data_IF_035032354799
#
_entry.id   IF_035032354799
#
_cell.length_a   1.000
_cell.length_b   1.000
_cell.length_c   1.000
_cell.angle_alpha   90.00
_cell.angle_beta   90.00
_cell.angle_gamma   90.00
#
_symmetry.space_group_name_H-M   'P 1'
#
loop_
_entity.id
_entity.type
_entity.pdbx_description
1 polymer ?
#
# COMPACT_ATOMS: atom_id res chain seq x y z
N UNK A 1 39.65 -66.80 0.92
CA UNK A 1 38.23 -66.10 1.25
C UNK A 1 38.87 -64.88 0.96
N UNK A 2 38.60 -63.56 -0.27
CA UNK A 2 39.07 -62.82 -0.55
C UNK A 2 38.85 -61.39 -0.08
N UNK A 3 39.84 -60.62 0.58
CA UNK A 3 39.18 -59.66 1.86
C UNK A 3 38.73 -58.35 1.13
N UNK A 4 39.14 -58.20 -0.22
CA UNK A 4 38.02 -57.26 -1.42
C UNK A 4 36.55 -57.26 -1.07
N UNK A 5 35.92 -58.75 -1.01
CA UNK A 5 34.87 -58.86 -1.32
C UNK A 5 34.22 -58.65 0.38
N UNK A 6 34.89 -58.49 1.17
CA UNK A 6 34.15 -58.01 2.79
C UNK A 6 33.96 -56.70 2.67
N UNK A 7 34.76 -55.96 2.01
CA UNK A 7 34.68 -54.12 2.68
C UNK A 7 33.83 -53.57 1.36
N UNK A 8 33.32 -54.99 0.63
CA UNK A 8 32.53 -54.25 -0.59
C UNK A 8 31.10 -55.13 -0.24
N UNK A 9 30.71 -55.45 0.82
CA UNK A 9 29.51 -55.51 1.68
C UNK A 9 29.51 -54.49 2.47
N UNK A 10 30.35 -54.46 3.52
CA UNK A 10 30.06 -53.60 4.16
C UNK A 10 29.89 -52.16 3.81
N UNK A 11 30.40 -51.72 2.64
CA UNK A 11 29.91 -50.34 1.63
C UNK A 11 28.39 -50.38 2.24
N UNK A 12 28.20 -51.59 1.23
CA UNK A 12 26.73 -51.74 0.64
C UNK A 12 25.61 -51.80 1.72
N UNK A 13 26.01 -51.95 3.19
CA UNK A 13 25.13 -51.52 4.26
C UNK A 13 24.73 -50.38 4.90
N UNK A 14 26.09 -50.18 5.01
CA UNK A 14 26.25 -48.75 4.99
C UNK A 14 25.55 -47.57 4.12
N UNK A 15 24.98 -47.96 3.24
CA UNK A 15 24.66 -47.37 1.77
C UNK A 15 22.98 -47.44 2.07
N UNK A 16 22.69 -48.46 2.45
CA UNK A 16 21.37 -48.98 2.40
C UNK A 16 20.63 -48.07 3.96
N UNK A 17 21.47 -47.95 4.48
CA UNK A 17 20.94 -47.74 6.12
C UNK A 17 20.71 -45.93 5.87
N UNK A 18 21.54 -45.45 5.39
CA UNK A 18 21.51 -43.91 4.95
C UNK A 18 20.03 -43.42 3.72
N UNK A 19 20.02 -44.78 3.01
CA UNK A 19 18.43 -44.60 2.19
C UNK A 19 17.46 -44.24 2.98
N UNK A 20 17.34 -45.24 3.88
CA UNK A 20 16.13 -45.23 4.81
C UNK A 20 15.62 -44.59 5.32
N UNK A 21 16.89 -43.42 5.91
CA UNK A 21 16.91 -41.84 6.73
C UNK A 21 16.36 -41.12 6.33
N UNK A 22 16.41 -41.26 4.98
CA UNK A 22 15.40 -40.19 4.14
C UNK A 22 13.88 -39.91 4.03
N UNK A 23 13.89 -39.42 4.95
CA UNK A 23 12.24 -38.97 4.94
C UNK A 23 11.78 -37.56 3.82
N UNK A 24 11.46 -37.73 3.09
CA UNK A 24 11.01 -36.49 1.76
C UNK A 24 9.73 -36.55 2.40
N UNK A 25 9.78 -35.17 1.80
CA UNK A 25 8.21 -34.48 1.67
C UNK A 25 7.24 -35.48 0.86
N UNK A 26 6.19 -35.74 0.83
CA UNK A 26 4.93 -36.59 0.01
C UNK A 26 4.69 -35.88 -0.66
N UNK A 27 4.16 -35.81 -1.94
CA UNK A 27 4.02 -35.22 -2.84
C UNK A 27 2.23 -34.85 -2.50
N UNK A 28 1.48 -35.89 -1.72
CA UNK A 28 0.31 -35.61 -1.20
C UNK A 28 0.18 -34.43 0.03
N UNK A 29 1.48 -34.44 0.87
CA UNK A 29 1.56 -33.57 1.38
C UNK A 29 1.43 -32.06 1.25
N UNK A 30 2.45 -31.78 0.09
CA UNK A 30 2.66 -30.88 -0.69
C UNK A 30 1.39 -30.34 -1.50
N UNK A 31 0.86 -31.08 -2.16
CA UNK A 31 -0.69 -30.81 -2.13
C UNK A 31 -1.71 -30.84 -1.86
N UNK A 32 -2.17 -31.07 -0.60
CA UNK A 32 -2.84 -30.52 0.67
C UNK A 32 -2.39 -28.97 1.21
N UNK A 33 -1.21 -28.96 1.22
CA UNK A 33 -0.76 -27.32 1.61
C UNK A 33 -1.04 -26.48 0.62
N UNK A 34 -0.95 -26.68 -0.77
CA UNK A 34 -1.19 -25.32 -1.65
C UNK A 34 -2.97 -25.52 -2.15
N UNK A 35 -3.42 -26.20 -1.53
CA UNK A 35 -4.76 -26.27 -1.31
C UNK A 35 -4.96 -25.21 -0.18
N UNK A 36 -4.74 -25.84 0.51
CA UNK A 36 -4.98 -25.23 1.69
C UNK A 36 -4.68 -23.25 1.25
N UNK A 37 -3.41 -22.76 0.82
CA UNK A 37 -3.16 -21.57 0.61
C UNK A 37 -3.87 -21.05 -0.82
N UNK A 38 -4.38 -21.73 -1.41
CA UNK A 38 -5.21 -21.44 -2.48
C UNK A 38 -6.48 -20.91 -1.79
N UNK A 39 -7.50 -21.40 -1.05
CA UNK A 39 -8.58 -21.26 -0.54
C UNK A 39 -8.15 -19.46 0.59
N UNK A 40 -6.91 -19.72 1.45
CA UNK A 40 -6.77 -18.70 2.28
C UNK A 40 -6.18 -16.48 0.98
N UNK A 41 -5.76 -17.20 -0.24
CA UNK A 41 -5.52 -16.68 -0.98
C UNK A 41 -6.57 -16.16 -1.37
N UNK A 42 -7.61 -16.93 -1.94
CA UNK A 42 -8.77 -16.25 -2.64
C UNK A 42 -9.41 -15.11 -2.02
N UNK A 43 -9.46 -15.62 -0.26
CA UNK A 43 -10.28 -14.65 0.31
C UNK A 43 -9.19 -13.09 0.64
N UNK A 44 -8.15 -13.65 1.04
CA UNK A 44 -7.14 -12.37 1.21
C UNK A 44 -6.63 -11.47 0.44
N UNK A 45 -6.78 -11.38 -0.38
CA UNK A 45 -6.31 -10.72 -1.67
C UNK A 45 -7.09 -10.06 -2.15
N UNK A 46 -8.40 -10.26 -2.54
CA UNK A 46 -9.61 -8.60 -2.21
C UNK A 46 -9.30 -7.96 -1.13
N UNK A 47 -9.49 -8.58 -0.02
CA UNK A 47 -9.62 -8.03 1.57
C UNK A 47 -8.23 -6.78 1.86
N UNK A 48 -6.74 -7.65 1.29
CA UNK A 48 -5.75 -6.70 1.01
C UNK A 48 -5.73 -5.31 0.54
N UNK A 49 -6.47 -6.13 -1.04
CA UNK A 49 -6.42 -4.59 -1.66
C UNK A 49 -7.50 -3.59 -1.29
N UNK A 50 -8.11 -3.78 -0.68
CA UNK A 50 -9.30 -2.96 -0.26
C UNK A 50 -8.65 -1.95 0.77
N UNK A 51 -7.79 -3.14 1.79
CA UNK A 51 -7.23 -2.48 3.10
C UNK A 51 -6.25 -1.14 2.59
N UNK A 52 -5.35 -1.74 1.41
CA UNK A 52 -4.55 -0.75 0.88
C UNK A 52 -5.39 0.57 0.35
N UNK A 53 -6.18 0.27 -0.34
CA UNK A 53 -6.63 1.53 -0.83
C UNK A 53 -7.20 2.35 0.38
N UNK A 54 -7.43 2.01 1.25
CA UNK A 54 -8.49 2.42 2.19
C UNK A 54 -7.59 3.39 2.49
N UNK A 55 -6.12 2.87 2.93
CA UNK A 55 -4.89 3.11 3.91
C UNK A 55 -4.24 4.51 3.02
N UNK A 56 -4.50 4.11 1.70
CA UNK A 56 -4.38 4.83 0.63
C UNK A 56 -5.32 6.75 0.77
N UNK A 57 -6.34 6.23 0.85
CA UNK A 57 -7.56 7.60 1.04
C UNK A 57 -7.23 8.11 2.41
N UNK A 58 -7.01 7.33 3.46
CA UNK A 58 -6.91 8.06 5.08
C UNK A 58 -5.61 9.00 5.31
N UNK A 59 -4.39 8.47 3.78
CA UNK A 59 -3.22 9.09 4.13
C UNK A 59 -3.14 10.15 3.14
N UNK A 60 -3.72 10.18 1.93
CA UNK A 60 -4.54 11.35 0.97
C UNK A 60 -4.79 12.45 1.57
N UNK A 61 -6.01 12.00 2.27
CA UNK A 61 -7.17 13.27 3.08
C UNK A 61 -6.06 13.78 4.14
N UNK A 62 -5.42 12.85 5.33
CA UNK A 62 -4.11 13.68 5.90
C UNK A 62 -3.27 14.87 5.52
N UNK A 63 -2.61 14.30 4.46
CA UNK A 63 -1.92 15.34 3.69
C UNK A 63 -2.43 16.03 3.09
N UNK A 64 -3.93 15.83 2.54
CA UNK A 64 -4.59 16.90 2.06
C UNK A 64 -4.87 18.58 3.08
N UNK A 65 -4.89 17.88 4.07
CA UNK A 65 -5.48 18.45 5.16
C UNK A 65 -4.30 19.72 5.51
N UNK A 66 -2.71 18.83 5.85
CA UNK A 66 -1.87 19.69 6.09
C UNK A 66 -1.47 19.91 4.99
N UNK A 67 -1.53 20.12 3.68
CA UNK A 67 -1.58 21.09 2.61
C UNK A 67 -1.98 22.74 2.88
N UNK A 68 -3.31 21.95 2.83
CA UNK A 68 -4.65 23.17 3.24
C UNK A 68 -3.84 23.61 4.25
N UNK A 69 -3.11 23.98 5.74
CA UNK A 69 -3.22 24.31 7.02
C UNK A 69 -1.55 24.89 6.78
N UNK A 70 -1.04 24.37 5.79
CA UNK A 70 0.65 25.20 5.62
C UNK A 70 0.05 26.12 4.33
N UNK A 71 -1.04 26.00 3.84
CA UNK A 71 -1.36 27.26 2.32
C UNK A 71 -1.80 28.55 3.73
N UNK A 72 -2.80 28.08 4.50
CA UNK A 72 -2.87 29.25 5.41
C UNK A 72 -2.67 29.64 5.96
N UNK A 73 -1.36 28.94 6.34
CA UNK A 73 0.20 29.58 7.39
C UNK A 73 1.10 30.60 6.58
N UNK A 74 1.30 30.15 4.99
CA UNK A 74 1.71 30.71 4.47
C UNK A 74 0.98 31.89 3.54
N UNK A 75 -0.18 31.78 3.75
CA UNK A 75 -0.76 33.74 3.99
C UNK A 75 -0.72 34.51 4.99
N UNK A 76 -0.75 33.90 6.02
CA UNK A 76 -0.57 34.71 7.57
C UNK A 76 0.67 35.17 7.20
N UNK A 77 1.85 34.71 6.65
CA UNK A 77 3.36 35.02 6.80
C UNK A 77 3.51 35.99 6.00
N UNK A 78 2.93 36.08 4.57
CA UNK A 78 3.49 36.75 3.80
C UNK A 78 2.64 36.87 2.55
N UNK A 79 1.23 37.13 2.75
CA UNK A 79 0.38 37.16 2.30
C UNK A 79 -0.07 36.40 0.92
N UNK A 80 0.44 35.29 0.84
CA UNK A 80 0.97 34.75 -0.11
C UNK A 80 -0.84 33.98 -0.63
N UNK A 81 -0.84 33.78 -1.51
CA UNK A 81 -2.77 33.41 -2.18
C UNK A 81 -2.29 32.39 -3.31
N UNK A 82 -0.95 31.99 -3.10
CA UNK A 82 -0.94 30.62 -4.44
C UNK A 82 0.08 29.49 -3.63
N UNK A 83 -0.40 28.30 -3.24
CA UNK A 83 0.18 27.00 -2.61
C UNK A 83 0.04 26.00 -3.09
N UNK A 84 1.61 25.58 -3.54
CA UNK A 84 1.12 24.36 -3.74
C UNK A 84 2.21 23.18 -3.15
N UNK A 85 1.67 22.23 -3.04
CA UNK A 85 2.08 21.14 -2.33
C UNK A 85 1.81 20.09 -2.86
N UNK A 86 2.52 18.56 -2.57
CA UNK A 86 3.04 17.50 -3.48
C UNK A 86 2.09 16.61 -2.44
N UNK A 87 1.29 15.53 -2.75
CA UNK A 87 0.40 14.80 -2.36
C UNK A 87 1.10 13.37 -3.08
N UNK A 88 1.61 12.40 -2.78
CA UNK A 88 1.97 11.09 -3.45
C UNK A 88 2.88 12.06 -4.40
N UNK A 89 2.14 11.64 -5.59
CA UNK A 89 2.79 11.50 -6.83
C UNK A 89 2.09 13.05 -8.00
N UNK A 90 1.16 13.83 -7.20
CA UNK A 90 0.17 14.58 -7.57
C UNK A 90 0.71 15.94 -6.79
N UNK A 91 1.00 17.17 -7.97
CA UNK A 91 1.11 18.43 -7.34
C UNK A 91 -0.50 19.32 -7.00
N UNK A 92 -0.47 19.11 -5.76
CA UNK A 92 -1.84 20.27 -5.92
C UNK A 92 -1.86 21.86 -5.38
N UNK A 93 -2.41 22.39 -6.16
CA UNK A 93 -2.55 24.03 -6.47
C UNK A 93 -3.44 24.23 -5.07
N UNK A 94 -3.74 25.19 -4.26
CA UNK A 94 -4.60 26.04 -3.64
C UNK A 94 -4.36 27.34 -3.36
N UNK A 95 -5.63 27.42 -3.96
CA UNK A 95 -5.48 29.59 -4.33
C UNK A 95 -6.61 29.85 -3.51
N UNK A 96 -6.43 31.07 -2.32
CA UNK A 96 -6.58 31.27 -1.58
C UNK A 96 -7.24 32.46 -1.99
N UNK A 97 -8.64 33.57 -1.14
CA UNK A 97 -8.61 34.89 -1.46
C UNK A 97 -8.07 35.77 -1.18
N UNK A 98 -7.59 36.88 -1.44
CA UNK A 98 -6.68 37.52 -1.02
C UNK A 98 -6.95 38.84 -0.30
N UNK A 99 -8.41 38.62 -0.15
CA UNK A 99 -8.89 39.53 1.28
C UNK A 99 -9.27 39.07 2.79
N UNK A 100 -10.35 37.45 2.11
CA UNK A 100 -10.65 36.93 3.05
C UNK A 100 -9.24 35.73 3.59
N UNK A 101 -8.39 35.45 3.20
CA UNK A 101 -7.53 33.95 3.29
C UNK A 101 -7.95 33.07 3.66
N UNK A 102 -9.18 32.74 2.65
CA UNK A 102 -10.17 31.64 3.19
C UNK A 102 -9.93 30.82 1.26
N UNK A 103 -9.85 29.61 1.27
CA UNK A 103 -9.60 28.77 0.10
C UNK A 103 -10.70 29.34 -0.92
N UNK A 104 -10.28 29.82 -1.78
CA UNK A 104 -11.40 30.04 -3.22
C UNK A 104 -11.29 28.75 -4.14
N UNK A 105 -10.07 27.64 -4.26
CA UNK A 105 -10.02 26.73 -5.04
C UNK A 105 -9.01 25.82 -4.79
N UNK A 106 -9.20 24.65 -4.87
CA UNK A 106 -7.99 23.30 -4.91
C UNK A 106 -8.22 22.78 -6.20
N UNK A 107 -7.07 22.99 -6.91
CA UNK A 107 -6.83 22.17 -8.50
C UNK A 107 -7.55 23.37 -8.90
N UNK A 108 -8.14 24.64 -9.00
CA UNK A 108 -9.10 25.32 -9.55
C UNK A 108 -10.52 24.67 -9.77
N UNK A 109 -10.80 23.64 -8.50
CA UNK A 109 -12.17 23.23 -8.74
C UNK A 109 -13.04 24.40 -6.73
N UNK A 110 -13.90 24.99 -7.45
CA UNK A 110 -14.72 25.35 -6.06
C UNK A 110 -14.92 24.43 -4.65
N UNK A 111 -14.78 25.05 -3.56
CA UNK A 111 -15.32 24.50 -2.53
C UNK A 111 -17.11 23.57 -2.83
N UNK A 112 -17.09 22.36 -2.13
CA UNK A 112 -18.32 21.90 -2.44
C UNK A 112 -18.19 21.07 -3.44
N UNK A 113 -17.46 21.25 -4.87
CA UNK A 113 -16.93 20.09 -5.57
C UNK A 113 -15.99 19.34 -5.75
N UNK A 114 -15.69 18.09 -6.54
CA UNK A 114 -14.66 17.40 -6.70
C UNK A 114 -13.61 18.09 -7.26
N UNK A 115 -12.48 16.92 -6.92
CA UNK A 115 -11.17 17.09 -7.83
C UNK A 115 -10.36 15.83 -7.84
N UNK A 116 -9.76 15.53 -8.40
CA UNK A 116 -8.71 13.81 -8.30
C UNK A 116 -7.18 14.04 -7.73
N UNK A 117 -6.64 13.26 -7.02
CA UNK A 117 -5.28 13.45 -6.17
C UNK A 117 -5.40 11.54 -6.97
N UNK A 118 -3.67 11.40 -7.11
CA UNK A 118 -3.52 10.42 -7.78
C UNK A 118 -2.31 10.10 -6.23
N UNK A 119 -2.51 8.92 -5.42
CA UNK A 119 -1.69 8.79 -4.58
C UNK A 119 -1.56 6.97 -4.54
N UNK A 120 -0.29 6.74 -3.98
CA UNK A 120 0.30 5.38 -4.11
C UNK A 120 -0.34 4.68 -5.27
N UNK A 121 -0.70 4.92 -6.49
CA UNK A 121 -0.86 4.29 -7.33
C UNK A 121 -2.22 4.38 -8.05
N UNK A 122 -3.40 5.10 -6.86
CA UNK A 122 -4.63 4.81 -6.68
C UNK A 122 -5.36 6.39 -7.22
N UNK A 123 -5.89 6.67 -8.05
CA UNK A 123 -6.86 7.88 -8.13
C UNK A 123 -7.84 8.23 -7.13
N UNK A 124 -8.14 9.06 -6.62
CA UNK A 124 -9.13 9.52 -5.40
C UNK A 124 -9.28 10.63 -5.95
N UNK A 125 -11.23 10.20 -5.48
CA UNK A 125 -11.92 11.51 -5.68
C UNK A 125 -12.01 12.44 -4.42
N UNK A 126 -11.58 13.50 -4.34
CA UNK A 126 -11.26 14.79 -3.14
C UNK A 126 -12.39 15.18 -2.98
N UNK A 127 -12.80 16.38 -2.24
CA UNK A 127 -13.33 17.09 -1.95
C UNK A 127 -13.14 18.17 -0.97
N UNK A 128 -13.28 19.32 -0.34
CA UNK A 128 -12.99 20.55 0.35
C UNK A 128 -14.32 21.07 1.19
N UNK A 129 -14.93 20.95 1.82
CA UNK A 129 -15.88 22.05 2.63
C UNK A 129 -15.48 23.34 2.79
N UNK A 130 -15.76 24.27 2.36
CA UNK A 130 -15.31 25.56 2.92
C UNK A 130 -16.13 26.24 4.11
N UNK A 131 -17.13 25.40 4.52
CA UNK A 131 -17.76 25.80 5.86
C UNK A 131 -17.37 25.20 6.37
N UNK A 132 -17.12 24.04 7.01
CA UNK A 132 -16.43 23.23 8.38
C UNK A 132 -14.85 22.79 8.39
N UNK A 133 -14.35 23.33 6.89
CA UNK A 133 -13.06 23.25 6.85
C UNK A 133 -12.61 21.81 6.80
N UNK A 134 -13.51 20.73 5.93
CA UNK A 134 -13.58 19.69 6.05
C UNK A 134 -12.67 18.95 4.76
N UNK A 135 -11.62 17.92 4.90
CA UNK A 135 -11.39 17.39 3.99
C UNK A 135 -11.74 15.78 3.74
N UNK A 136 -12.79 15.27 2.13
CA UNK A 136 -12.95 13.85 2.56
C UNK A 136 -12.38 13.66 1.02
N UNK A 137 -12.01 12.40 1.16
CA UNK A 137 -11.39 11.61 0.07
C UNK A 137 -11.73 9.87 -0.28
N UNK A 138 -12.25 9.37 -1.57
CA UNK A 138 -12.59 8.06 -2.05
C UNK A 138 -12.26 7.67 -2.77
#
# INVERSE_FOLDING_TARGET
MNYTELALEQTKEKQEEKRKSQKGFTLIELLVVIAIIAILAAVAIPQFTKYKRKAAISAATGALTQCISEAAAAYADNGNTNYTCQIGSTNVDIVLDANTGEISTIEGVAPGNTFTITYSGYSLTCSYSSTNGKVSCE
#
